data_IF_997823343656
#
_entry.id   IF_997823343656
#
_cell.length_a   1.000
_cell.length_b   1.000
_cell.length_c   1.000
_cell.angle_alpha   90.00
_cell.angle_beta   90.00
_cell.angle_gamma   90.00
#
_symmetry.space_group_name_H-M   'P 1'
#
loop_
_entity.id
_entity.type
_entity.pdbx_description
1 polymer ?
#
# COMPACT_ATOMS: atom_id res chain seq x y z
N UNK A 1 -10.05 -13.43 -22.54
CA UNK A 1 -9.93 -13.95 -21.07
C UNK A 1 -8.97 -13.84 -21.03
N UNK A 2 -8.53 -13.47 -19.56
CA UNK A 2 -6.64 -13.33 -19.09
C UNK A 2 -6.09 -14.39 -19.38
N UNK A 3 -5.02 -14.54 -19.97
CA UNK A 3 -3.95 -15.56 -20.53
C UNK A 3 -3.39 -15.99 -19.10
N UNK A 4 -3.72 -15.62 -17.55
CA UNK A 4 -3.61 -16.24 -16.32
C UNK A 4 -4.92 -17.03 -15.52
N UNK A 5 -6.35 -17.21 -16.78
CA UNK A 5 -6.97 -17.70 -16.14
C UNK A 5 -7.34 -19.33 -15.98
N UNK A 6 -5.96 -19.73 -16.51
CA UNK A 6 -6.16 -21.10 -16.41
C UNK A 6 -5.08 -21.87 -15.44
N UNK A 7 -3.69 -21.26 -15.02
CA UNK A 7 -3.17 -21.38 -14.04
C UNK A 7 -3.71 -20.87 -12.10
N UNK A 8 -4.54 -19.57 -12.18
CA UNK A 8 -5.72 -19.54 -11.29
C UNK A 8 -6.86 -20.84 -11.11
N UNK A 9 -7.02 -21.70 -11.33
CA UNK A 9 -7.94 -22.61 -11.26
C UNK A 9 -7.76 -23.86 -10.04
N UNK A 10 -6.64 -23.74 -9.95
CA UNK A 10 -5.86 -25.16 -8.79
C UNK A 10 -4.83 -24.11 -8.53
N UNK A 11 -4.73 -23.58 -7.23
CA UNK A 11 -3.49 -23.25 -7.19
C UNK A 11 -2.92 -23.94 -5.97
N UNK A 12 -1.26 -24.21 -6.34
CA UNK A 12 -0.30 -25.11 -5.83
C UNK A 12 0.35 -24.37 -4.17
N UNK A 13 -0.02 -22.82 -3.96
CA UNK A 13 0.81 -22.35 -2.94
C UNK A 13 2.12 -21.52 -3.78
N UNK A 14 3.20 -20.82 -2.63
CA UNK A 14 3.78 -20.13 -3.18
C UNK A 14 4.78 -21.00 -3.91
N UNK A 15 5.00 -20.11 -4.99
CA UNK A 15 6.14 -20.61 -6.19
C UNK A 15 5.34 -21.57 -7.65
N UNK A 16 4.12 -21.84 -7.27
CA UNK A 16 3.20 -22.51 -8.04
C UNK A 16 3.08 -21.67 -10.08
N UNK A 17 2.71 -22.00 -10.52
CA UNK A 17 2.80 -21.50 -12.25
C UNK A 17 1.55 -20.02 -12.51
N UNK A 18 1.25 -19.42 -11.54
CA UNK A 18 0.43 -17.92 -11.21
C UNK A 18 1.91 -16.62 -11.49
N UNK A 19 1.78 -15.53 -11.98
CA UNK A 19 2.92 -15.08 -12.90
C UNK A 19 2.67 -14.17 -11.31
N UNK A 20 4.36 -14.01 -11.25
CA UNK A 20 4.69 -12.89 -10.37
C UNK A 20 3.92 -11.66 -11.13
N UNK A 21 4.14 -10.61 -10.01
CA UNK A 21 3.80 -8.98 -10.13
C UNK A 21 4.43 -8.20 -11.32
N UNK A 22 5.88 -9.01 -11.28
CA UNK A 22 7.22 -9.07 -12.58
C UNK A 22 6.81 -9.32 -13.93
N UNK A 23 6.49 -10.93 -13.88
CA UNK A 23 6.11 -11.26 -15.07
C UNK A 23 4.61 -10.19 -16.10
N UNK A 24 3.79 -9.64 -14.88
CA UNK A 24 2.76 -8.76 -15.60
C UNK A 24 2.79 -8.10 -16.12
N UNK A 25 3.95 -7.26 -15.51
CA UNK A 25 4.56 -5.55 -16.17
C UNK A 25 5.32 -6.06 -17.40
N UNK A 26 5.95 -7.22 -17.54
CA UNK A 26 6.64 -8.05 -19.04
C UNK A 26 5.39 -8.40 -19.10
N UNK A 27 4.29 -9.21 -19.63
CA UNK A 27 3.44 -9.53 -20.19
C UNK A 27 2.74 -8.36 -21.10
N UNK A 28 2.24 -7.48 -19.83
CA UNK A 28 1.40 -6.49 -20.53
C UNK A 28 2.08 -5.31 -21.18
N UNK A 29 3.29 -5.36 -21.53
CA UNK A 29 4.54 -4.60 -21.81
C UNK A 29 4.62 -3.35 -21.45
N UNK A 30 4.62 -3.04 -19.81
CA UNK A 30 4.12 -2.02 -18.74
C UNK A 30 6.13 -1.33 -18.77
N UNK A 31 6.91 -2.03 -18.99
CA UNK A 31 8.55 -1.28 -18.52
C UNK A 31 8.75 -0.60 -19.42
N UNK A 32 8.67 0.36 -18.73
CA UNK A 32 9.26 1.68 -18.82
C UNK A 32 7.89 2.61 -18.81
N UNK A 33 6.74 2.48 -19.20
CA UNK A 33 5.67 3.06 -19.37
C UNK A 33 4.99 4.21 -18.13
N UNK A 34 5.47 3.95 -17.24
CA UNK A 34 5.06 5.08 -16.15
C UNK A 34 6.14 6.07 -15.83
N UNK A 35 7.22 6.64 -16.67
CA UNK A 35 8.25 7.13 -16.62
C UNK A 35 7.82 8.52 -16.31
N UNK A 36 8.63 8.99 -15.18
CA UNK A 36 7.69 10.16 -14.93
C UNK A 36 6.12 10.52 -13.76
N UNK A 37 5.93 9.53 -13.73
CA UNK A 37 4.63 9.13 -12.83
C UNK A 37 5.26 8.87 -11.17
N UNK A 38 4.70 9.36 -10.37
CA UNK A 38 4.75 9.13 -9.01
C UNK A 38 4.02 8.43 -8.03
N UNK A 39 4.66 7.51 -7.64
CA UNK A 39 3.73 6.19 -6.88
C UNK A 39 4.21 5.96 -5.20
N UNK A 40 2.97 6.17 -4.28
CA UNK A 40 3.13 6.24 -2.96
C UNK A 40 2.79 4.89 -2.51
N UNK A 41 3.21 4.07 -1.79
CA UNK A 41 3.12 2.54 -1.62
C UNK A 41 2.79 2.46 0.35
N UNK A 42 1.98 2.00 0.35
CA UNK A 42 2.23 2.12 2.48
C UNK A 42 1.97 0.68 2.51
N UNK A 43 3.41 0.60 3.54
CA UNK A 43 3.60 -1.21 4.07
C UNK A 43 4.48 -1.78 2.96
N UNK A 44 5.20 -1.09 2.23
CA UNK A 44 6.11 -1.41 0.64
C UNK A 44 7.24 -2.13 1.39
N UNK A 45 7.57 -2.42 2.89
CA UNK A 45 8.76 -2.56 3.62
C UNK A 45 8.78 -4.63 3.09
N UNK A 46 7.67 -4.80 2.66
CA UNK A 46 7.59 -6.75 2.95
C UNK A 46 6.22 -6.98 1.72
N UNK A 47 6.03 -8.27 1.49
CA UNK A 47 5.32 -8.96 1.13
C UNK A 47 4.27 -8.62 -0.28
N UNK A 48 3.21 -8.07 -0.17
CA UNK A 48 2.60 -7.67 -1.23
C UNK A 48 2.80 -6.17 -1.71
N UNK A 49 3.28 -5.19 -0.80
CA UNK A 49 3.94 -3.98 -1.12
C UNK A 49 5.09 -3.75 -1.89
N UNK A 50 5.77 -4.59 -0.69
CA UNK A 50 7.50 -4.75 -1.15
C UNK A 50 7.29 -5.11 -3.02
N UNK A 51 6.68 -6.56 -3.11
CA UNK A 51 6.40 -6.83 -4.78
C UNK A 51 5.86 -6.21 -5.73
N UNK A 52 4.85 -4.86 -5.42
CA UNK A 52 4.30 -4.44 -5.52
C UNK A 52 4.78 -2.74 -6.20
N UNK A 53 6.08 -2.82 -5.34
CA UNK A 53 6.86 -1.59 -5.35
C UNK A 53 8.21 -2.11 -6.32
N UNK A 54 8.36 -3.40 -6.53
CA UNK A 54 9.28 -3.93 -7.26
C UNK A 54 8.93 -3.76 -8.84
N UNK A 55 7.43 -4.39 -8.87
CA UNK A 55 7.32 -4.60 -10.30
C UNK A 55 6.59 -3.02 -11.28
N UNK A 56 5.88 -2.03 -9.91
CA UNK A 56 6.20 -0.81 -10.27
C UNK A 56 7.50 -0.01 -10.58
N UNK A 57 8.38 0.13 -10.22
CA UNK A 57 9.73 0.41 -10.19
C UNK A 57 10.02 -0.22 -11.69
N UNK A 58 10.34 -1.26 -11.93
CA UNK A 58 10.63 -1.58 -13.72
C UNK A 58 9.91 -1.05 -14.57
N UNK A 59 8.77 -0.35 -14.29
CA UNK A 59 7.94 0.62 -14.94
C UNK A 59 8.54 1.96 -15.47
N UNK A 60 9.45 2.14 -14.37
CA UNK A 60 10.33 3.29 -14.69
C UNK A 60 9.92 4.65 -13.59
N UNK A 61 8.19 4.10 -13.17
CA UNK A 61 7.85 5.22 -12.11
C UNK A 61 8.92 5.48 -11.19
N UNK A 62 8.66 6.85 -10.51
CA UNK A 62 8.92 6.96 -9.53
C UNK A 62 8.17 6.49 -7.93
N UNK A 63 9.16 5.83 -7.29
CA UNK A 63 8.48 5.21 -6.06
C UNK A 63 8.73 5.59 -4.84
N UNK A 64 7.63 6.00 -4.26
CA UNK A 64 8.25 6.17 -2.33
C UNK A 64 7.44 4.98 -1.72
N UNK A 65 8.41 4.60 -1.01
CA UNK A 65 7.57 3.31 0.03
C UNK A 65 7.66 4.00 1.17
N UNK A 66 6.29 3.88 1.95
CA UNK A 66 5.51 4.21 3.15
C UNK A 66 6.04 3.10 4.05
N UNK A 67 7.11 3.22 4.92
CA UNK A 67 7.69 2.55 5.79
C UNK A 67 7.84 3.05 7.79
N UNK A 68 7.68 2.14 7.88
CA UNK A 68 8.01 2.45 9.75
C UNK A 68 8.97 3.04 10.16
N UNK A 69 10.02 2.47 9.46
CA UNK A 69 11.46 3.34 10.19
C UNK A 69 12.48 3.32 8.78
N UNK A 70 13.36 4.34 8.83
CA UNK A 70 14.41 4.51 7.76
C UNK A 70 15.41 3.19 7.36
N UNK A 71 15.48 2.04 8.77
CA UNK A 71 16.46 0.87 8.01
C UNK A 71 15.41 0.16 7.92
N UNK A 72 14.03 -0.16 7.54
CA UNK A 72 12.73 -1.08 6.75
C UNK A 72 12.89 -0.47 5.55
N UNK A 73 13.15 0.87 5.25
CA UNK A 73 13.04 1.34 3.70
C UNK A 73 14.50 1.04 3.28
N UNK A 74 15.56 1.42 4.05
CA UNK A 74 16.96 1.26 3.07
C UNK A 74 16.93 -0.12 2.76
N UNK A 75 16.54 -1.35 3.90
CA UNK A 75 16.28 -2.72 3.50
C UNK A 75 15.38 -2.97 1.98
N UNK A 76 14.71 -2.79 2.29
CA UNK A 76 13.67 -2.59 0.69
C UNK A 76 14.01 -2.16 0.09
N UNK A 77 14.42 -0.77 -0.22
CA UNK A 77 15.60 -0.07 -1.67
C UNK A 77 16.45 -0.94 -1.80
N UNK A 78 17.14 -1.25 -1.08
CA UNK A 78 18.73 -2.44 -1.27
C UNK A 78 17.64 -3.80 -1.89
N UNK A 79 16.78 -4.78 -1.29
CA UNK A 79 15.97 -5.14 -2.19
C UNK A 79 15.56 -5.39 -3.48
N UNK A 80 14.79 -4.43 -3.93
CA UNK A 80 14.19 -3.65 -5.18
C UNK A 80 15.43 -3.18 -6.07
N UNK A 81 16.07 -2.53 -5.81
CA UNK A 81 17.65 -2.11 -6.83
C UNK A 81 18.27 -3.77 -7.17
N UNK A 82 17.93 -4.62 -6.43
CA UNK A 82 19.35 -5.82 -6.30
C UNK A 82 18.20 -6.76 -7.61
N UNK A 83 17.02 -6.46 -7.94
CA UNK A 83 16.70 -6.90 -9.10
C UNK A 83 17.17 -6.98 -10.10
N UNK A 84 17.43 -8.53 -11.01
CA UNK A 84 18.07 -8.22 -12.23
C UNK A 84 17.32 -7.40 -13.21
N UNK A 85 17.97 -6.99 -14.20
CA UNK A 85 17.35 -6.78 -15.54
C UNK A 85 16.37 -5.81 -15.98
N UNK A 86 16.26 -4.93 -14.69
CA UNK A 86 15.55 -3.74 -14.55
C UNK A 86 16.11 -2.25 -15.80
N UNK A 87 15.38 -2.57 -16.41
CA UNK A 87 16.21 -1.79 -17.93
C UNK A 87 15.75 -0.33 -17.72
N UNK A 88 14.74 0.04 -16.81
CA UNK A 88 14.75 1.41 -16.75
C UNK A 88 14.39 1.79 -14.99
N UNK A 89 14.70 2.50 -14.64
CA UNK A 89 14.71 2.96 -13.19
C UNK A 89 14.20 4.49 -12.49
N UNK A 90 13.44 4.77 -12.21
CA UNK A 90 12.87 5.85 -11.30
C UNK A 90 13.53 6.23 -10.35
N UNK A 91 13.23 7.41 -9.59
CA UNK A 91 13.49 7.40 -8.45
C UNK A 91 12.83 6.81 -7.34
N UNK A 92 13.40 6.09 -6.49
CA UNK A 92 13.26 5.07 -5.22
C UNK A 92 13.27 5.85 -4.32
N UNK A 93 12.55 6.15 -2.98
CA UNK A 93 12.72 6.50 -1.84
C UNK A 93 11.62 6.09 -1.14
N UNK A 94 12.68 5.97 0.48
CA UNK A 94 11.35 5.58 1.39
C UNK A 94 11.01 7.05 1.98
N UNK A 95 9.81 6.96 3.08
CA UNK A 95 9.16 7.78 3.46
C UNK A 95 8.26 6.86 5.06
N UNK A 96 9.34 7.41 6.07
CA UNK A 96 8.46 7.23 7.17
C UNK A 96 7.35 7.40 7.90
N UNK A 97 6.48 6.53 8.00
CA UNK A 97 5.20 6.90 7.98
C UNK A 97 4.14 5.43 9.00
N UNK A 98 3.83 6.02 9.98
CA UNK A 98 2.89 5.05 10.77
C UNK A 98 1.73 5.33 10.89
N UNK A 99 1.25 4.18 10.58
CA UNK A 99 -0.80 4.40 10.15
C UNK A 99 -1.41 4.51 11.54
N UNK A 100 -0.49 4.36 13.05
CA UNK A 100 -1.13 3.97 13.96
C UNK A 100 -0.92 5.68 15.05
N UNK A 101 -0.04 6.43 14.31
CA UNK A 101 -0.32 7.22 14.71
C UNK A 101 -0.82 9.06 13.81
N UNK A 102 -1.83 9.58 14.32
CA UNK A 102 -2.34 10.17 13.37
C UNK A 102 -1.19 11.59 12.68
N UNK A 103 -0.68 11.62 13.82
CA UNK A 103 0.85 12.97 13.96
C UNK A 103 1.22 12.35 12.42
N UNK A 104 2.11 10.80 12.93
CA UNK A 104 3.22 10.22 11.75
C UNK A 104 2.81 10.34 10.39
N UNK A 105 1.27 10.20 10.11
CA UNK A 105 0.26 10.07 8.70
C UNK A 105 0.76 11.73 8.26
N UNK A 106 0.60 12.77 9.20
CA UNK A 106 0.69 13.91 8.50
C UNK A 106 2.11 14.51 8.31
N UNK A 107 2.79 13.99 9.04
CA UNK A 107 4.43 14.39 9.26
C UNK A 107 4.98 13.93 7.34
N UNK A 108 4.39 12.13 7.66
CA UNK A 108 4.39 11.00 6.72
C UNK A 108 4.14 12.23 5.26
N UNK A 109 2.97 12.51 5.33
CA UNK A 109 2.42 13.05 3.65
C UNK A 109 3.50 14.42 3.77
N UNK A 110 3.89 15.29 4.56
CA UNK A 110 4.64 16.78 4.20
C UNK A 110 6.27 16.12 3.54
N UNK A 111 6.39 15.33 4.35
CA UNK A 111 7.68 14.10 4.00
C UNK A 111 7.50 13.84 2.36
N UNK A 112 6.54 13.57 2.46
CA UNK A 112 6.62 12.67 0.55
C UNK A 112 6.39 13.70 -0.30
N UNK A 113 5.39 14.58 0.45
CA UNK A 113 5.21 16.02 -0.70
C UNK A 113 6.51 16.77 -1.09
N UNK A 114 7.54 16.66 -0.10
CA UNK A 114 8.59 17.33 -0.38
C UNK A 114 9.66 17.03 -1.03
N UNK A 115 9.74 15.46 -0.97
CA UNK A 115 10.18 15.09 -1.35
C UNK A 115 9.89 13.86 -3.09
N UNK A 116 8.60 14.33 -3.11
CA UNK A 116 8.14 14.04 -4.45
C UNK A 116 7.73 15.03 -5.36
N UNK A 117 8.31 16.48 -4.72
CA UNK A 117 8.25 17.85 -5.72
C UNK A 117 6.83 18.50 -5.70
N UNK A 118 5.84 17.94 -4.82
CA UNK A 118 4.49 17.74 -4.99
C UNK A 118 3.94 17.18 -6.24
N UNK A 119 4.05 16.04 -6.60
CA UNK A 119 3.66 15.35 -7.57
C UNK A 119 3.01 13.82 -6.58
N UNK A 120 2.11 13.16 -7.08
CA UNK A 120 1.34 11.70 -6.91
C UNK A 120 0.50 11.67 -8.11
N UNK A 121 0.58 10.39 -8.60
CA UNK A 121 -0.30 9.68 -9.49
C UNK A 121 -0.93 8.57 -9.20
N UNK A 122 -0.11 7.65 -8.73
CA UNK A 122 -1.10 6.41 -7.56
C UNK A 122 -0.91 6.41 -6.00
N UNK A 123 -1.44 6.48 -5.05
CA UNK A 123 -1.65 6.11 -4.34
C UNK A 123 -1.99 4.64 -3.51
N UNK A 124 -1.33 3.71 -3.31
CA UNK A 124 -1.77 2.32 -2.98
C UNK A 124 -1.50 2.31 -1.27
N UNK A 125 -2.63 2.42 -0.83
CA UNK A 125 -2.95 1.58 0.61
C UNK A 125 -2.91 0.72 0.98
N UNK A 126 -1.95 -0.07 1.03
CA UNK A 126 -1.24 -1.53 1.48
C UNK A 126 -1.09 -1.76 2.67
N UNK A 127 -0.70 -0.89 3.16
CA UNK A 127 -0.08 -1.45 4.75
C UNK A 127 -1.98 -2.16 5.65
N UNK A 128 -1.49 -3.12 6.28
CA UNK A 128 -2.66 -3.63 7.21
C UNK A 128 -1.77 -4.65 7.99
N UNK A 129 -2.87 -4.57 9.65
CA UNK A 129 -2.35 -5.54 10.85
C UNK A 129 -3.37 -6.11 10.84
N UNK A 130 -3.09 -7.46 11.66
CA UNK A 130 -3.91 -8.48 11.59
C UNK A 130 -3.52 -8.44 13.48
N UNK A 131 -3.59 -8.37 14.43
CA UNK A 131 -4.06 -8.50 15.96
C UNK A 131 -4.68 -9.47 16.31
N UNK A 132 -4.76 -10.41 17.38
CA UNK A 132 -5.07 -11.47 17.97
C UNK A 132 -5.69 -11.19 19.17
N UNK A 133 -5.11 -9.97 19.93
CA UNK A 133 -6.17 -9.33 20.88
C UNK A 133 -6.55 -7.65 20.72
N UNK A 134 -7.25 -7.20 21.51
CA UNK A 134 -7.52 -5.93 21.45
C UNK A 134 -6.44 -4.53 22.01
N UNK A 135 -5.99 -4.01 20.95
CA UNK A 135 -5.12 -2.82 21.01
C UNK A 135 -5.45 -1.73 20.64
N UNK A 136 -4.81 -1.02 20.93
CA UNK A 136 -5.36 0.43 20.72
C UNK A 136 -4.08 1.59 20.03
N UNK A 137 -4.31 2.13 18.71
CA UNK A 137 -3.69 2.85 18.20
C UNK A 137 -2.90 3.72 19.27
N UNK A 138 -2.13 4.87 19.01
CA UNK A 138 -1.56 6.00 19.58
C UNK A 138 -2.67 6.97 20.15
N UNK A 139 -3.42 7.35 19.06
CA UNK A 139 -4.65 8.37 19.16
C UNK A 139 -5.60 7.23 19.96
N UNK A 140 -5.64 6.00 20.10
CA UNK A 140 -6.91 5.70 21.05
C UNK A 140 -7.92 4.88 20.39
N UNK A 141 -7.44 4.55 18.70
CA UNK A 141 -8.48 3.67 18.08
C UNK A 141 -8.39 1.89 18.07
N UNK A 142 -9.24 1.40 17.90
CA UNK A 142 -8.94 0.01 18.10
C UNK A 142 -8.21 -0.26 16.96
N UNK A 143 -6.80 -1.03 17.21
CA UNK A 143 -5.49 -1.25 16.40
C UNK A 143 -5.65 -1.27 14.80
N UNK A 144 -7.12 -2.59 14.48
CA UNK A 144 -7.27 -2.85 12.99
C UNK A 144 -7.89 -1.10 12.15
N UNK A 145 -9.15 -0.96 13.20
CA UNK A 145 -9.77 0.35 12.64
C UNK A 145 -8.69 1.28 12.69
N UNK A 146 -8.06 1.80 13.26
CA UNK A 146 -7.18 2.78 13.46
C UNK A 146 -5.66 2.50 12.21
N UNK A 147 -5.40 1.29 12.06
CA UNK A 147 -4.22 1.32 11.25
C UNK A 147 -4.83 1.04 9.96
N UNK A 148 -5.87 -0.04 9.76
CA UNK A 148 -5.70 -0.27 8.73
C UNK A 148 -6.78 0.23 7.64
N UNK A 149 -8.00 1.30 8.18
CA UNK A 149 -9.18 2.07 7.73
C UNK A 149 -8.24 3.51 8.10
N UNK A 150 -8.43 4.23 9.34
CA UNK A 150 -8.24 5.58 9.86
C UNK A 150 -7.52 6.65 9.34
N UNK A 151 -5.94 5.85 9.45
CA UNK A 151 -4.51 6.09 9.36
C UNK A 151 -4.61 6.23 7.32
N UNK A 152 -5.04 5.23 6.99
CA UNK A 152 -5.16 5.72 5.53
C UNK A 152 -6.09 6.49 5.06
N UNK A 153 -7.44 6.41 5.30
CA UNK A 153 -8.37 7.61 5.21
C UNK A 153 -7.76 9.16 5.55
N UNK A 154 -6.76 9.40 6.45
CA UNK A 154 -6.25 10.80 6.83
C UNK A 154 -5.18 11.06 5.66
N UNK A 155 -4.42 9.91 5.49
CA UNK A 155 -3.20 9.88 4.29
C UNK A 155 -3.76 10.51 3.21
N UNK A 156 -4.77 9.35 2.60
CA UNK A 156 -5.50 9.80 1.32
C UNK A 156 -6.29 10.97 1.57
N UNK A 157 -6.91 11.92 2.69
CA UNK A 157 -7.61 13.01 2.35
C UNK A 157 -6.47 14.32 2.32
N UNK A 158 -5.13 13.90 3.21
CA UNK A 158 -4.39 15.27 2.33
C UNK A 158 -3.16 15.06 1.43
N UNK A 159 -3.58 13.75 0.80
CA UNK A 159 -2.98 13.67 -1.05
C UNK A 159 -3.20 13.87 -1.90
N UNK A 160 -5.03 13.87 -1.89
CA UNK A 160 -5.66 13.82 -2.56
C UNK A 160 -5.78 15.44 -3.53
N UNK A 161 -5.73 16.57 -2.88
CA UNK A 161 -5.61 17.85 -3.87
C UNK A 161 -4.29 17.13 -4.86
N UNK A 162 -3.25 17.06 -4.41
CA UNK A 162 -1.96 16.23 -5.25
C UNK A 162 -2.11 15.21 -6.12
N UNK A 163 -3.05 14.45 -6.19
CA UNK A 163 -3.57 13.35 -6.47
C UNK A 163 -4.46 13.99 -8.23
N UNK A 164 -5.25 14.86 -7.41
CA UNK A 164 -6.22 15.69 -8.30
C UNK A 164 -5.33 16.78 -9.35
N UNK A 165 -4.81 17.46 -8.54
CA UNK A 165 -3.39 18.31 -9.35
C UNK A 165 -2.46 17.50 -10.47
N UNK A 166 -2.00 15.97 -10.46
CA UNK A 166 -1.78 15.42 -11.06
C UNK A 166 -2.00 14.64 -12.32
N UNK A 167 -3.70 14.75 -12.81
CA UNK A 167 -4.19 14.21 -13.98
C UNK A 167 -3.88 15.02 -15.12
N UNK A 168 -3.93 14.19 -15.60
CA UNK A 168 -3.72 14.71 -17.16
C UNK A 168 -4.50 13.76 -18.25
N UNK A 169 -4.82 14.85 -19.61
CA UNK A 169 -5.52 14.11 -20.53
C UNK A 169 -5.29 12.65 -20.72
N UNK A 170 -4.23 12.59 -20.57
CA UNK A 170 -3.32 10.90 -21.15
C UNK A 170 -2.85 10.29 -19.93
N UNK A 171 -2.91 10.64 -18.76
CA UNK A 171 -2.61 9.49 -17.15
C UNK A 171 -3.88 9.98 -15.84
N UNK A 172 -4.69 8.86 -15.98
CA UNK A 172 -5.33 9.81 -15.14
C UNK A 172 -5.22 9.21 -13.43
N UNK A 173 -5.13 9.86 -12.36
CA UNK A 173 -4.67 9.47 -11.19
C UNK A 173 -5.42 8.11 -10.72
N UNK A 174 -4.92 7.10 -9.42
CA UNK A 174 -5.78 6.88 -8.58
C UNK A 174 -5.35 6.40 -7.26
N UNK A 175 -6.22 5.96 -6.73
CA UNK A 175 -5.99 5.24 -5.45
C UNK A 175 -6.55 4.24 -5.42
N UNK A 176 -5.75 3.26 -4.77
CA UNK A 176 -5.92 1.36 -4.40
C UNK A 176 -5.66 1.15 -3.07
N UNK A 177 -7.14 1.21 -2.51
CA UNK A 177 -7.09 0.53 -1.24
C UNK A 177 -6.75 -1.36 -1.11
N UNK A 178 -6.09 -1.52 -0.41
CA UNK A 178 -6.02 -3.00 -0.30
C UNK A 178 -6.95 -3.64 0.73
N UNK A 179 -7.85 -4.39 0.49
CA UNK A 179 -8.94 -4.84 1.08
C UNK A 179 -8.47 -6.49 1.38
N UNK A 180 -9.32 -6.82 2.23
CA UNK A 180 -9.27 -8.67 2.32
C UNK A 180 -11.00 -9.70 2.25
N UNK A 181 -10.45 -10.57 1.77
CA UNK A 181 -11.86 -11.47 2.23
C UNK A 181 -12.79 -11.00 3.12
N UNK A 182 -11.91 -11.20 4.04
CA UNK A 182 -12.32 -10.55 5.76
C UNK A 182 -13.44 -9.48 5.94
N UNK A 183 -13.94 -8.88 5.24
CA UNK A 183 -14.78 -7.44 5.31
C UNK A 183 -16.21 -8.50 5.36
N UNK A 184 -16.42 -9.85 4.85
CA UNK A 184 -17.62 -10.73 5.00
C UNK A 184 -17.76 -10.65 6.61
N UNK A 185 -16.84 -10.74 7.38
CA UNK A 185 -16.75 -11.17 9.04
C UNK A 185 -17.86 -10.33 9.49
N UNK A 186 -17.31 -8.91 9.62
CA UNK A 186 -18.92 -8.21 9.93
C UNK A 186 -19.14 -6.84 9.36
N UNK A 187 -19.90 -6.34 9.52
CA UNK A 187 -20.40 -4.65 9.19
C UNK A 187 -19.50 -3.59 9.76
N UNK A 188 -19.49 -2.49 9.80
CA UNK A 188 -19.07 -1.53 10.57
C UNK A 188 -19.86 -1.11 12.33
N UNK A 189 -19.24 -1.84 13.06
CA UNK A 189 -20.09 -1.32 14.61
C UNK A 189 -20.25 0.66 14.68
N UNK A 190 -20.76 1.41 14.22
CA UNK A 190 -20.89 2.80 14.21
C UNK A 190 -21.14 3.34 15.94
N UNK A 191 -21.90 2.06 16.68
CA UNK A 191 -22.37 2.11 18.31
C UNK A 191 -20.81 1.85 18.68
N UNK A 192 -19.88 0.76 18.52
CA UNK A 192 -18.81 0.47 19.13
C UNK A 192 -17.74 -0.08 18.21
N UNK A 193 -17.12 1.11 17.49
CA UNK A 193 -15.82 0.71 16.59
C UNK A 193 -14.49 0.98 17.21
N UNK A 194 -14.70 0.90 18.58
CA UNK A 194 -13.97 1.18 19.53
C UNK A 194 -14.12 -0.88 20.00
N UNK A 195 -14.81 -1.16 20.27
CA UNK A 195 -15.00 -2.77 21.15
C UNK A 195 -14.69 -2.32 22.50
N UNK A 196 -15.41 -1.16 22.98
CA UNK A 196 -15.01 -0.81 24.28
C UNK A 196 -16.42 -1.50 25.11
N UNK A 197 -16.95 -2.31 24.86
CA UNK A 197 -17.95 -2.74 25.02
C UNK A 197 -17.50 -3.98 25.98
N UNK A 198 -17.65 -4.40 27.12
CA UNK A 198 -16.78 -5.90 27.79
C UNK A 198 -17.28 -7.10 27.11
N UNK A 199 -16.43 -7.93 26.55
CA UNK A 199 -16.31 -8.93 25.64
C UNK A 199 -16.63 -9.03 24.74
N UNK A 200 -16.53 -7.57 24.05
CA UNK A 200 -17.22 -7.35 22.27
C UNK A 200 -16.45 -7.73 21.32
N UNK A 201 -14.95 -7.83 21.90
CA UNK A 201 -14.11 -8.34 20.42
C UNK A 201 -13.64 -9.78 20.21
N UNK A 202 -13.91 -9.53 19.18
CA UNK A 202 -13.09 -11.18 18.66
C UNK A 202 -12.64 -10.49 17.08
N UNK A 203 -11.36 -11.30 16.72
CA UNK A 203 -10.50 -10.77 15.90
C UNK A 203 -11.49 -10.74 14.66
N UNK A 204 -11.80 -11.90 14.23
CA UNK A 204 -12.75 -11.83 12.55
C UNK A 204 -13.36 -10.44 12.72
N UNK A 205 -14.15 -10.33 13.64
CA UNK A 205 -15.17 -9.57 13.59
C UNK A 205 -14.45 -7.61 13.91
N UNK A 206 -13.38 -7.53 14.09
CA UNK A 206 -12.69 -5.97 14.12
C UNK A 206 -12.04 -5.76 13.09
N UNK A 207 -11.12 -7.21 12.32
CA UNK A 207 -10.26 -6.60 11.72
C UNK A 207 -11.16 -7.13 9.64
N UNK A 208 -12.36 -7.21 9.82
CA UNK A 208 -13.52 -7.41 9.27
C UNK A 208 -13.71 -5.81 8.53
N UNK A 209 -14.36 -5.24 8.87
CA UNK A 209 -14.81 -3.88 8.73
C UNK A 209 -13.18 -2.72 7.72
#
# INVERSE_FOLDING_TARGET
MSHYAAVHQNPQGPGDDRPTALQIIEDENLVGKLVGKTVFITGANQGIGLDTARALYATGADIFLGVRSNEKGDKAIADIINTPNLPVRGLLQAVVLSLDSLDSVREGAESFLAKSGGKLNILINNAGIIQHEKTKTIDGFESHFGTNHIGHFLLFQLLRPTLLASVTPEFHSRAVIVSSMAHRASEIRFHDFNFEEEGSFEQPVAYGP
#
